data_IF_840053857621
#
_entry.id   IF_840053857621
#
_cell.length_a   1.000
_cell.length_b   1.000
_cell.length_c   1.000
_cell.angle_alpha   90.00
_cell.angle_beta   90.00
_cell.angle_gamma   90.00
#
_symmetry.space_group_name_H-M   'P 1'
#
loop_
_entity.id
_entity.type
_entity.pdbx_description
1 polymer ?
#
# COMPACT_ATOMS: atom_id res chain seq x y z
N UNK A 1 8.98 2.17 53.99
CA UNK A 1 7.85 2.58 53.49
C UNK A 1 7.99 3.81 52.96
N UNK A 2 8.36 4.59 52.42
CA UNK A 2 8.46 6.36 52.22
C UNK A 2 9.39 6.12 50.95
N UNK A 3 10.25 5.98 50.39
CA UNK A 3 10.88 5.60 49.00
C UNK A 3 10.40 5.23 47.56
N UNK A 4 9.19 4.40 48.02
CA UNK A 4 8.25 3.44 47.06
C UNK A 4 7.18 5.12 46.37
N UNK A 5 7.27 5.74 46.94
CA UNK A 5 5.43 6.84 47.18
C UNK A 5 6.64 7.76 46.05
N UNK A 6 8.23 7.89 46.02
CA UNK A 6 8.58 9.42 44.75
C UNK A 6 8.23 9.01 43.64
N UNK A 7 8.33 8.05 42.97
CA UNK A 7 8.30 8.16 41.68
C UNK A 7 6.96 7.98 40.52
N UNK A 8 6.16 8.61 41.63
CA UNK A 8 4.87 8.38 41.01
C UNK A 8 4.66 10.18 40.37
N UNK A 9 5.57 10.38 39.61
CA UNK A 9 5.70 11.65 39.39
C UNK A 9 6.07 12.14 38.01
N UNK A 10 5.86 11.45 37.21
CA UNK A 10 5.98 12.23 35.59
C UNK A 10 4.82 11.21 34.63
N UNK A 11 4.06 11.74 33.95
CA UNK A 11 2.62 11.59 33.75
C UNK A 11 3.01 11.30 32.34
N UNK A 12 2.68 9.91 31.52
CA UNK A 12 2.46 9.40 30.09
C UNK A 12 1.91 8.09 30.12
N UNK A 13 0.71 8.18 29.89
CA UNK A 13 -0.27 7.13 29.84
C UNK A 13 -0.28 6.32 29.17
N UNK A 14 0.44 6.18 27.89
CA UNK A 14 1.35 5.48 27.04
C UNK A 14 2.34 4.40 27.37
N UNK A 15 3.13 4.93 28.53
CA UNK A 15 4.19 4.71 29.06
C UNK A 15 4.44 3.50 29.64
N UNK A 16 3.06 3.42 30.85
CA UNK A 16 3.20 2.30 31.98
C UNK A 16 2.70 1.21 31.88
N UNK A 17 2.07 1.06 30.45
CA UNK A 17 1.06 -0.23 30.05
C UNK A 17 1.88 -0.86 29.29
N UNK A 18 2.82 -0.75 28.44
CA UNK A 18 4.19 -1.65 27.65
C UNK A 18 5.31 -1.89 28.39
N UNK A 19 5.68 -1.75 29.73
CA UNK A 19 6.51 -1.61 30.02
C UNK A 19 7.16 -3.04 30.99
N UNK A 20 6.06 -3.25 32.06
CA UNK A 20 6.54 -3.83 33.29
C UNK A 20 5.64 -5.83 32.84
N UNK A 21 4.93 -6.17 31.76
CA UNK A 21 3.99 -7.26 31.78
C UNK A 21 4.68 -8.48 30.95
N UNK A 22 4.69 -7.37 29.30
CA UNK A 22 5.15 -8.07 28.15
C UNK A 22 6.59 -8.52 27.95
N UNK A 23 7.55 -7.58 28.53
CA UNK A 23 9.02 -7.67 28.28
C UNK A 23 9.31 -8.46 29.21
N UNK A 24 8.81 -9.29 30.14
CA UNK A 24 9.98 -9.76 30.97
C UNK A 24 9.40 -11.75 30.66
N UNK A 25 8.38 -12.07 30.51
CA UNK A 25 8.22 -13.29 29.80
C UNK A 25 8.87 -13.86 28.98
N UNK A 26 8.86 -13.02 27.64
CA UNK A 26 8.97 -13.04 26.65
C UNK A 26 10.73 -13.60 26.82
N UNK A 27 11.15 -12.69 27.21
CA UNK A 27 13.03 -12.82 27.13
C UNK A 27 13.55 -14.02 27.69
N UNK A 28 13.14 -14.44 28.98
CA UNK A 28 13.49 -15.65 30.06
C UNK A 28 13.11 -17.02 28.89
N UNK A 29 12.02 -17.17 28.49
CA UNK A 29 11.87 -18.50 27.65
C UNK A 29 11.96 -18.50 25.85
N UNK A 30 13.24 -17.70 25.76
CA UNK A 30 13.72 -18.06 24.41
C UNK A 30 15.64 -17.43 24.23
N UNK A 31 15.83 -17.33 25.75
CA UNK A 31 17.43 -17.38 25.57
C UNK A 31 18.12 -18.62 25.95
N UNK A 32 17.35 -19.73 26.05
CA UNK A 32 17.61 -21.10 26.43
C UNK A 32 17.67 -22.29 25.22
N UNK A 33 17.08 -21.76 23.96
CA UNK A 33 16.87 -22.71 23.25
C UNK A 33 17.35 -22.39 21.64
N UNK A 34 18.08 -22.71 21.18
CA UNK A 34 19.07 -23.08 19.35
C UNK A 34 19.80 -21.51 18.94
N UNK A 35 21.01 -22.09 19.64
CA UNK A 35 22.02 -20.87 19.45
C UNK A 35 22.69 -20.59 18.64
N UNK A 36 22.88 -21.11 17.57
CA UNK A 36 24.15 -20.89 16.19
C UNK A 36 23.61 -20.31 15.07
N UNK A 37 22.79 -21.76 14.30
CA UNK A 37 22.70 -21.39 12.92
C UNK A 37 21.31 -20.11 12.93
N UNK A 38 20.57 -19.86 13.66
CA UNK A 38 19.69 -18.94 13.74
C UNK A 38 20.55 -17.54 13.92
N UNK A 39 21.36 -17.24 13.84
CA UNK A 39 21.90 -15.90 14.58
C UNK A 39 21.93 -15.35 12.81
N UNK A 40 22.63 -15.70 11.94
CA UNK A 40 22.98 -15.17 10.74
C UNK A 40 21.32 -15.18 10.06
N UNK A 41 20.53 -16.01 10.08
CA UNK A 41 18.92 -15.78 9.25
C UNK A 41 18.35 -14.37 10.08
N UNK A 42 18.63 -14.53 11.48
CA UNK A 42 18.03 -13.15 12.30
C UNK A 42 18.78 -12.02 12.06
N UNK A 43 20.24 -11.76 11.52
CA UNK A 43 20.45 -10.77 11.60
C UNK A 43 20.63 -9.68 10.41
N UNK A 44 20.39 -10.74 9.27
CA UNK A 44 20.05 -10.71 7.61
C UNK A 44 18.93 -10.44 7.68
N UNK A 45 17.91 -11.28 8.07
CA UNK A 45 16.72 -10.84 7.78
C UNK A 45 16.02 -9.63 8.77
N UNK A 46 16.46 -9.21 9.96
CA UNK A 46 16.16 -8.28 10.28
C UNK A 46 16.70 -6.93 9.45
N UNK A 47 17.87 -6.45 9.06
CA UNK A 47 18.38 -5.72 8.41
C UNK A 47 17.67 -5.35 6.90
N UNK A 48 16.98 -7.10 6.45
CA UNK A 48 16.55 -7.08 5.00
C UNK A 48 15.12 -6.49 5.28
N UNK A 49 14.63 -6.95 6.64
CA UNK A 49 13.41 -6.22 6.87
C UNK A 49 13.47 -4.15 7.08
N UNK A 50 13.97 -4.39 7.86
CA UNK A 50 14.12 -2.48 7.75
C UNK A 50 14.52 -1.82 6.29
N UNK A 51 15.19 -2.59 5.19
CA UNK A 51 15.14 -1.92 3.88
C UNK A 51 14.08 -2.21 3.01
N UNK A 52 13.45 -3.37 3.50
CA UNK A 52 12.06 -3.65 2.73
C UNK A 52 10.80 -2.30 3.48
N UNK A 53 10.97 -2.18 4.40
CA UNK A 53 9.80 -1.30 5.06
C UNK A 53 10.35 0.00 4.98
N UNK A 54 11.60 0.24 4.38
CA UNK A 54 12.09 1.46 3.98
C UNK A 54 11.68 2.22 2.83
N UNK A 55 11.95 0.95 1.63
CA UNK A 55 11.01 0.84 0.28
C UNK A 55 9.97 2.21 0.26
N UNK A 56 9.06 2.66 -0.57
CA UNK A 56 7.99 3.26 -0.65
C UNK A 56 6.85 2.43 -1.25
N UNK A 57 6.25 1.18 -0.87
CA UNK A 57 5.40 0.49 -1.14
C UNK A 57 3.91 1.37 -1.03
N UNK A 58 3.33 1.62 -2.27
CA UNK A 58 3.16 2.30 -2.16
C UNK A 58 1.55 1.72 -0.80
N UNK A 59 1.06 2.66 0.01
CA UNK A 59 0.71 2.84 1.12
C UNK A 59 0.68 1.72 2.15
N UNK A 60 1.04 0.80 2.08
CA UNK A 60 1.31 -0.06 2.98
C UNK A 60 2.91 -1.11 3.05
N UNK A 61 3.98 -0.42 3.25
CA UNK A 61 5.16 -1.03 3.24
C UNK A 61 5.05 -1.53 4.91
N UNK A 62 4.88 -1.05 5.63
CA UNK A 62 4.84 -1.09 7.55
C UNK A 62 3.94 -2.44 7.64
N UNK A 63 2.91 -2.46 6.68
CA UNK A 63 1.94 -3.62 7.27
C UNK A 63 2.46 -5.16 6.52
N UNK A 64 3.21 -4.91 5.42
CA UNK A 64 3.24 -6.03 4.47
C UNK A 64 4.81 -6.72 5.10
N UNK A 65 5.63 -5.03 5.93
CA UNK A 65 6.79 -5.80 6.33
C UNK A 65 6.69 -6.49 7.59
N UNK A 66 5.49 -6.05 8.37
CA UNK A 66 5.17 -6.80 9.54
C UNK A 66 4.69 -7.98 8.95
N UNK A 67 3.75 -8.59 8.18
CA UNK A 67 3.26 -9.74 7.72
C UNK A 67 4.53 -10.25 7.59
N UNK A 68 5.78 -10.12 6.34
CA UNK A 68 6.78 -11.04 6.33
C UNK A 68 7.83 -11.51 6.91
N UNK A 69 7.46 -10.65 7.95
CA UNK A 69 8.75 -10.63 9.82
C UNK A 69 8.17 -11.69 10.25
N UNK A 70 6.23 -11.76 10.58
CA UNK A 70 5.95 -12.56 11.29
C UNK A 70 5.87 -14.25 10.51
N UNK A 71 5.59 -14.37 9.16
CA UNK A 71 5.76 -15.30 8.38
C UNK A 71 7.22 -15.80 8.47
N UNK A 72 8.15 -14.83 8.14
CA UNK A 72 9.42 -16.02 8.25
C UNK A 72 9.96 -16.19 9.77
N UNK A 73 9.07 -16.36 10.82
CA UNK A 73 9.07 -17.06 11.93
C UNK A 73 10.32 -16.30 13.18
N UNK A 74 9.98 -14.73 12.65
CA UNK A 74 10.69 -13.86 14.02
C UNK A 74 10.18 -13.57 14.85
N UNK A 75 10.91 -13.04 15.36
CA UNK A 75 9.94 -12.87 16.76
C UNK A 75 9.30 -11.21 16.84
N UNK A 76 8.18 -11.20 17.13
CA UNK A 76 7.22 -10.39 17.04
C UNK A 76 7.89 -9.09 17.40
N UNK A 77 8.54 -8.93 18.58
CA UNK A 77 9.55 -7.68 19.38
C UNK A 77 10.39 -7.25 18.18
N UNK A 78 11.15 -8.04 17.60
CA UNK A 78 11.98 -7.48 16.30
C UNK A 78 11.68 -7.38 15.46
N UNK A 79 10.16 -7.93 14.74
CA UNK A 79 9.55 -7.41 14.07
C UNK A 79 8.58 -5.71 13.76
N UNK A 80 8.38 -6.10 14.95
CA UNK A 80 7.87 -4.56 15.63
C UNK A 80 9.27 -3.60 15.64
N UNK A 81 10.21 -3.47 16.08
CA UNK A 81 11.37 -2.66 15.62
C UNK A 81 11.89 -2.73 14.62
N UNK A 82 11.83 -4.00 13.41
CA UNK A 82 12.46 -3.53 12.49
C UNK A 82 11.43 -2.48 12.05
N UNK A 83 9.82 -2.61 11.72
CA UNK A 83 9.45 -1.74 11.25
C UNK A 83 9.36 -0.60 11.67
N UNK A 84 9.04 -0.57 13.10
CA UNK A 84 9.34 0.96 13.09
C UNK A 84 10.27 2.07 12.67
N UNK A 85 11.45 1.47 12.76
CA UNK A 85 12.79 1.68 12.41
C UNK A 85 12.55 2.34 10.56
N UNK A 86 12.49 1.34 10.03
CA UNK A 86 12.51 1.15 8.81
C UNK A 86 11.07 2.51 8.35
N UNK A 87 10.07 2.35 9.10
CA UNK A 87 8.99 3.34 8.78
C UNK A 87 9.39 4.80 9.13
N UNK A 88 10.30 4.81 10.60
CA UNK A 88 10.59 6.31 10.59
C UNK A 88 11.68 6.73 9.61
N UNK A 89 12.24 6.48 9.31
CA UNK A 89 13.62 6.57 8.14
C UNK A 89 12.59 6.40 7.10
N UNK A 90 11.80 5.76 6.60
CA UNK A 90 11.03 6.14 5.61
C UNK A 90 10.31 7.50 4.93
N UNK A 91 9.63 7.92 6.79
CA UNK A 91 9.26 9.06 6.99
C UNK A 91 9.78 10.36 6.75
N UNK A 92 10.81 10.36 7.13
CA UNK A 92 11.79 11.53 7.04
C UNK A 92 12.23 11.58 5.33
N UNK A 93 12.82 10.20 4.98
CA UNK A 93 13.58 10.46 3.61
C UNK A 93 12.59 10.91 2.58
N UNK A 94 11.13 10.13 2.69
CA UNK A 94 10.06 11.06 1.43
C UNK A 94 9.64 12.20 2.21
N UNK A 95 9.00 12.30 3.45
CA UNK A 95 8.97 13.99 3.80
C UNK A 95 9.87 14.78 3.10
N UNK A 96 11.37 14.73 2.96
CA UNK A 96 12.14 15.51 2.54
C UNK A 96 12.36 15.67 1.20
N UNK A 97 11.84 14.35 0.01
CA UNK A 97 11.65 13.75 -1.06
C UNK A 97 10.75 14.55 -1.76
N UNK A 98 9.66 14.81 -0.87
CA UNK A 98 7.82 15.51 -1.54
C UNK A 98 8.24 16.64 -1.40
N UNK A 99 8.93 17.32 -0.04
CA UNK A 99 8.81 18.90 0.21
C UNK A 99 9.68 19.04 -0.96
N UNK A 100 11.57 18.54 -1.51
CA UNK A 100 11.99 19.08 -2.77
C UNK A 100 11.35 19.09 -3.83
N UNK A 101 10.37 17.98 -4.28
CA UNK A 101 9.32 18.09 -5.51
C UNK A 101 8.57 19.20 -5.45
N UNK A 102 8.10 19.34 -4.04
CA UNK A 102 6.68 20.55 -4.34
C UNK A 102 6.91 22.04 -4.35
N UNK A 103 8.58 21.87 -4.01
CA UNK A 103 9.01 23.34 -3.80
C UNK A 103 9.69 23.55 -5.25
N UNK A 104 10.13 22.37 -6.07
CA UNK A 104 10.25 22.55 -7.54
C UNK A 104 9.09 22.80 -8.64
N UNK A 105 8.09 22.15 -8.06
CA UNK A 105 6.90 22.43 -8.78
C UNK A 105 6.66 24.03 -8.34
N UNK A 106 6.21 24.19 -7.81
CA UNK A 106 5.84 25.97 -7.02
C UNK A 106 6.64 26.77 -7.88
N UNK A 107 8.01 26.36 -7.79
CA UNK A 107 9.35 27.34 -8.83
C UNK A 107 8.85 27.46 -10.43
N UNK A 108 8.41 26.32 -10.96
CA UNK A 108 8.07 26.62 -12.14
C UNK A 108 6.79 26.45 -12.69
N UNK A 109 5.76 26.56 -11.52
CA UNK A 109 4.01 27.02 -11.95
C UNK A 109 3.03 25.85 -12.45
N UNK A 110 4.33 24.57 -11.66
CA UNK A 110 3.48 23.41 -12.34
C UNK A 110 2.24 23.20 -11.74
N UNK A 111 1.55 23.67 -10.60
CA UNK A 111 0.57 23.60 -9.76
C UNK A 111 -0.84 23.76 -10.73
N UNK A 112 -0.29 24.56 -12.49
CA UNK A 112 -1.72 24.75 -13.30
C UNK A 112 -1.50 23.07 -13.85
N UNK A 113 -0.25 22.26 -14.00
CA UNK A 113 -0.36 21.17 -14.73
C UNK A 113 -1.48 19.96 -13.78
N UNK A 114 -1.54 19.82 -12.49
CA UNK A 114 -2.04 18.82 -12.15
C UNK A 114 -3.63 18.89 -12.22
N UNK A 115 -4.16 20.43 -12.51
CA UNK A 115 -6.00 20.20 -13.15
C UNK A 115 -6.00 19.70 -14.47
N UNK A 116 -4.99 20.33 -15.26
CA UNK A 116 -4.70 20.11 -16.39
C UNK A 116 -4.52 18.52 -16.80
N UNK A 117 -3.90 17.27 -16.23
CA UNK A 117 -3.62 16.08 -16.15
C UNK A 117 -5.20 15.60 -16.13
N UNK A 118 -5.87 16.33 -14.98
CA UNK A 118 -7.38 15.25 -14.58
C UNK A 118 -8.50 15.91 -15.72
N UNK A 119 -8.14 17.01 -16.33
CA UNK A 119 -8.95 17.21 -17.32
C UNK A 119 -9.18 16.65 -18.59
N UNK A 120 -8.01 16.25 -18.83
CA UNK A 120 -7.25 15.22 -20.13
C UNK A 120 -7.68 14.00 -20.04
N UNK A 121 -7.19 13.24 -18.41
CA UNK A 121 -7.55 12.28 -17.87
C UNK A 121 -8.66 11.85 -17.99
N UNK A 122 -10.17 12.78 -17.71
CA UNK A 122 -11.49 13.11 -17.87
C UNK A 122 -12.02 13.15 -19.24
N UNK A 123 -11.37 13.41 -19.99
CA UNK A 123 -11.93 13.91 -21.32
C UNK A 123 -11.23 12.53 -22.47
N UNK A 124 -10.23 11.84 -22.31
CA UNK A 124 -9.81 10.44 -22.43
C UNK A 124 -10.78 9.05 -22.06
N UNK A 125 -11.24 9.20 -20.60
CA UNK A 125 -12.23 9.07 -20.22
C UNK A 125 -13.15 8.49 -20.94
N UNK A 126 -13.94 9.90 -21.22
CA UNK A 126 -15.27 10.61 -21.59
C UNK A 126 -14.63 9.88 -23.16
N UNK A 127 -13.96 10.38 -24.08
CA UNK A 127 -13.63 9.54 -25.39
C UNK A 127 -13.57 7.95 -25.61
N UNK A 128 -12.98 7.39 -24.39
CA UNK A 128 -13.23 5.72 -24.50
C UNK A 128 -14.18 5.20 -24.38
N UNK A 129 -14.93 5.36 -23.21
CA UNK A 129 -16.68 5.46 -23.15
C UNK A 129 -17.55 5.45 -24.17
N UNK A 130 -17.50 6.62 -24.95
CA UNK A 130 -18.12 7.10 -26.05
C UNK A 130 -17.38 6.24 -28.02
N UNK A 131 -15.65 5.98 -27.75
CA UNK A 131 -15.35 5.35 -28.96
C UNK A 131 -16.27 3.55 -28.43
N UNK A 132 -16.04 3.14 -27.13
CA UNK A 132 -16.92 1.69 -27.11
C UNK A 132 -18.36 2.33 -27.39
N UNK A 133 -19.07 3.06 -27.53
CA UNK A 133 -20.49 3.17 -27.83
C UNK A 133 -20.82 2.94 -28.83
N UNK A 134 -19.90 3.55 -29.87
CA UNK A 134 -20.05 4.07 -31.27
C UNK A 134 -19.84 2.68 -31.99
N UNK A 135 -19.11 1.65 -31.52
CA UNK A 135 -18.94 0.10 -32.24
C UNK A 135 -20.03 -0.49 -32.42
N UNK A 136 -20.75 -0.67 -30.61
CA UNK A 136 -21.91 -0.94 -30.45
C UNK A 136 -22.96 -0.61 -31.62
N UNK A 137 -23.39 0.51 -31.21
CA UNK A 137 -24.41 1.06 -32.04
C UNK A 137 -24.12 0.59 -33.65
N UNK A 138 -22.97 0.37 -34.49
CA UNK A 138 -23.23 0.15 -36.04
C UNK A 138 -23.11 -0.99 -36.24
N UNK A 139 -22.67 -2.17 -35.05
CA UNK A 139 -23.05 -3.75 -34.96
C UNK A 139 -24.56 -4.59 -35.15
N UNK A 140 -25.39 -3.81 -34.18
CA UNK A 140 -26.02 -3.65 -33.45
C UNK A 140 -27.41 -2.86 -35.29
N UNK A 141 -27.25 -2.01 -35.54
CA UNK A 141 -27.79 -1.11 -37.29
C UNK A 141 -27.36 -2.11 -38.11
N UNK A 142 -26.18 -2.76 -38.22
CA UNK A 142 -26.27 -4.05 -39.53
C UNK A 142 -26.82 -4.89 -39.37
N UNK A 143 -27.18 -5.81 -38.13
CA UNK A 143 -27.54 -6.82 -37.75
C UNK A 143 -29.27 -6.36 -37.61
N UNK A 144 -29.54 -5.56 -37.41
CA UNK A 144 -31.33 -5.13 -37.38
C UNK A 144 -31.40 -4.58 -39.05
N UNK A 145 -30.56 -4.45 -40.12
CA UNK A 145 -30.88 -3.92 -41.17
C UNK A 145 -30.88 -5.19 -41.92
N UNK A 146 -30.10 -6.09 -41.80
CA UNK A 146 -30.12 -7.77 -42.05
C UNK A 146 -30.96 -8.66 -42.15
N UNK A 147 -31.52 -8.27 -41.05
CA UNK A 147 -33.22 -9.28 -40.63
C UNK A 147 -34.07 -8.82 -41.05
N UNK A 148 -34.33 -7.43 -41.22
CA UNK A 148 -35.36 -6.93 -41.92
C UNK A 148 -34.93 -7.15 -43.78
N UNK A 149 -34.23 -6.80 -44.04
CA UNK A 149 -33.73 -7.13 -45.30
C UNK A 149 -34.16 -9.05 -45.76
N UNK A 150 -33.75 -10.11 -45.04
CA UNK A 150 -33.98 -11.16 -45.08
C UNK A 150 -35.55 -11.39 -44.96
N UNK A 151 -36.40 -10.66 -44.22
CA UNK A 151 -37.60 -11.12 -43.54
C UNK A 151 -38.37 -10.59 -44.82
N UNK A 152 -37.82 -9.13 -45.23
CA UNK A 152 -38.65 -8.57 -46.87
C UNK A 152 -38.43 -9.87 -48.03
N UNK A 153 -36.86 -10.43 -48.42
CA UNK A 153 -36.68 -11.46 -49.41
C UNK A 153 -37.62 -12.29 -49.27
N UNK A 154 -37.80 -13.02 -47.51
CA UNK A 154 -38.72 -13.86 -47.31
C UNK A 154 -40.37 -14.22 -48.05
N UNK A 155 -40.52 -12.85 -47.56
CA UNK A 155 -41.87 -12.16 -47.53
C UNK A 155 -42.23 -12.09 -49.66
N UNK A 156 -41.09 -11.94 -49.77
CA UNK A 156 -41.52 -11.27 -51.37
C UNK A 156 -40.97 -12.63 -52.04
N UNK A 157 -39.91 -14.17 -52.02
CA UNK A 157 -40.13 -14.83 -52.66
C UNK A 157 -39.89 -16.18 -52.34
N UNK A 158 -40.22 -16.28 -50.93
CA UNK A 158 -40.70 -17.60 -50.38
C UNK A 158 -42.22 -18.05 -50.24
N UNK A 159 -42.59 -17.98 -51.64
CA UNK A 159 -43.73 -19.19 -51.81
C UNK A 159 -43.14 -19.99 -52.76
N UNK A 160 -42.82 -21.10 -52.44
CA UNK A 160 -43.08 -22.47 -52.63
C UNK A 160 -43.69 -23.39 -51.11
#
# INVERSE_FOLDING_TARGET
DERIAAVARQDGFGGRMLQTKLLGDILSTVEYTANEKREMINKWGFWGLIVFVWIPFMASGVLVGAMLGLLSRMKFMRVLIATMVGGFIASITWAYTAEGIVRIMHKYKLEAVIPIIIIVFILAAILHIRSTKNRRQTELFEDTLLDNFHNDIKEKYGSN
#
